data_IF_199043877890
#
_entry.id   IF_199043877890
#
_cell.length_a   1.000
_cell.length_b   1.000
_cell.length_c   1.000
_cell.angle_alpha   90.00
_cell.angle_beta   90.00
_cell.angle_gamma   90.00
#
_symmetry.space_group_name_H-M   'P 1'
#
loop_
_entity.id
_entity.type
_entity.pdbx_description
1 polymer ?
#
# COMPACT_ATOMS: atom_id res chain seq x y z
N UNK A 1 12.84 9.03 25.18
CA UNK A 1 12.26 8.81 23.99
C UNK A 1 13.28 8.99 22.94
N UNK A 2 13.55 7.95 21.68
CA UNK A 2 14.21 8.50 20.65
C UNK A 2 14.09 9.32 19.87
N UNK A 3 14.77 10.33 19.22
CA UNK A 3 14.72 11.36 18.24
C UNK A 3 13.30 10.59 17.23
N UNK A 4 13.89 9.72 16.70
CA UNK A 4 13.29 8.97 15.67
C UNK A 4 11.46 8.65 15.98
N UNK A 5 11.22 8.32 17.13
CA UNK A 5 10.05 7.86 17.65
C UNK A 5 9.35 9.98 18.01
N UNK A 6 9.81 10.66 18.01
CA UNK A 6 9.42 11.82 18.19
C UNK A 6 8.85 12.22 16.98
N UNK A 7 9.98 12.27 15.83
CA UNK A 7 9.22 12.95 14.34
C UNK A 7 8.78 11.91 14.07
N UNK A 8 8.34 10.74 14.22
CA UNK A 8 7.56 9.81 14.10
C UNK A 8 5.68 9.85 14.44
N UNK A 9 6.13 9.90 15.58
CA UNK A 9 4.64 10.75 15.79
C UNK A 9 4.54 12.19 15.84
N UNK A 10 4.77 13.00 15.41
CA UNK A 10 4.81 14.79 14.60
C UNK A 10 4.61 14.31 13.15
N UNK A 11 4.94 13.74 12.62
CA UNK A 11 4.59 12.80 11.06
C UNK A 11 3.11 12.12 10.87
N UNK A 12 3.12 11.06 12.20
CA UNK A 12 1.88 10.83 12.28
C UNK A 12 0.17 11.93 12.45
N UNK A 13 0.07 12.64 13.60
CA UNK A 13 -0.09 13.39 14.07
C UNK A 13 -0.36 14.74 12.57
N UNK A 14 0.14 15.07 11.95
CA UNK A 14 0.19 15.70 10.74
C UNK A 14 -0.81 14.88 9.77
N UNK A 15 -0.25 14.03 9.47
CA UNK A 15 -1.10 13.24 8.68
C UNK A 15 -2.20 12.95 9.07
N UNK A 16 -2.86 12.61 10.22
CA UNK A 16 -3.93 12.40 11.11
C UNK A 16 -5.44 13.37 10.98
N UNK A 17 -4.33 14.25 10.65
CA UNK A 17 -4.84 16.31 10.75
C UNK A 17 -5.39 16.27 9.25
N UNK A 18 -4.85 15.53 7.90
CA UNK A 18 -4.84 15.88 6.66
C UNK A 18 -6.36 15.48 6.68
N UNK A 19 -6.98 16.00 5.83
CA UNK A 19 -8.43 15.97 5.24
C UNK A 19 -8.32 14.62 4.00
N UNK A 20 -7.46 15.12 3.00
CA UNK A 20 -7.21 13.74 1.98
C UNK A 20 -7.66 12.60 2.52
N UNK A 21 -6.79 12.04 3.41
CA UNK A 21 -6.74 10.22 3.95
C UNK A 21 -8.19 10.27 4.46
N UNK A 22 -9.44 11.12 5.31
CA UNK A 22 -10.07 10.84 6.09
C UNK A 22 -11.01 10.94 4.20
N UNK A 23 -11.41 11.39 3.41
CA UNK A 23 -12.19 11.00 2.41
C UNK A 23 -12.35 9.58 1.50
N UNK A 24 -10.90 9.38 1.75
CA UNK A 24 -10.51 8.29 1.07
C UNK A 24 -11.06 7.35 1.63
N UNK A 25 -10.44 7.26 3.36
CA UNK A 25 -11.36 6.07 4.11
C UNK A 25 -13.05 6.33 3.80
N UNK A 26 -13.51 7.45 3.58
CA UNK A 26 -15.08 7.62 3.64
C UNK A 26 -15.55 6.77 2.16
N UNK A 27 -14.93 7.56 1.17
CA UNK A 27 -15.30 6.45 -0.05
C UNK A 27 -15.05 4.81 -0.03
N UNK A 28 -14.03 4.47 0.72
CA UNK A 28 -13.45 3.05 0.57
C UNK A 28 -14.45 2.33 1.69
N UNK A 29 -14.99 3.58 2.76
CA UNK A 29 -16.17 2.29 3.59
C UNK A 29 -17.57 2.76 2.57
N UNK A 30 -17.71 3.52 1.79
CA UNK A 30 -18.59 3.43 1.08
C UNK A 30 -18.86 2.36 0.10
N UNK A 31 -18.17 2.08 -0.73
CA UNK A 31 -17.62 1.04 -1.62
C UNK A 31 -17.55 -0.22 -1.20
N UNK A 32 -17.26 -0.50 0.25
CA UNK A 32 -17.35 -1.47 0.61
C UNK A 32 -18.89 -1.61 0.86
N UNK A 33 -19.70 -0.97 1.63
CA UNK A 33 -20.82 -0.70 1.64
C UNK A 33 -21.59 -1.10 0.73
N UNK A 34 -21.59 -0.29 -1.02
CA UNK A 34 -21.79 -0.70 -1.83
C UNK A 34 -21.90 -2.55 -2.55
N UNK A 35 -20.72 -3.21 -2.49
CA UNK A 35 -20.27 -4.15 -2.77
C UNK A 35 -21.63 -5.02 -2.27
N UNK A 36 -22.13 -4.94 -0.86
CA UNK A 36 -23.44 -5.48 -0.08
C UNK A 36 -25.08 -5.06 -1.84
N UNK A 37 -25.08 -4.18 -2.30
CA UNK A 37 -25.70 -3.65 -2.81
C UNK A 37 -26.27 -4.18 -4.44
N UNK A 38 -24.16 -4.49 -4.54
CA UNK A 38 -24.22 -4.84 -6.23
C UNK A 38 -24.17 -6.56 -5.97
N UNK A 39 -23.78 -7.24 -4.79
CA UNK A 39 -23.75 -8.95 -4.92
C UNK A 39 -25.44 -9.14 -4.95
N UNK A 40 -26.19 -8.72 -4.41
CA UNK A 40 -27.70 -8.91 -4.64
C UNK A 40 -27.98 -8.86 -6.14
N UNK A 41 -27.60 -8.25 -6.65
CA UNK A 41 -27.95 -8.00 -8.03
C UNK A 41 -27.34 -9.57 -8.70
N UNK A 42 -26.58 -10.24 -8.11
CA UNK A 42 -25.62 -11.44 -8.98
C UNK A 42 -26.22 -12.64 -7.99
N UNK A 43 -27.53 -13.46 -8.83
CA UNK A 43 -27.65 -14.87 -8.15
C UNK A 43 -26.81 -15.76 -7.73
N UNK A 44 -26.30 -16.33 -6.55
CA UNK A 44 -25.48 -17.00 -6.00
C UNK A 44 -23.95 -16.88 -6.09
N UNK A 45 -23.74 -16.13 -5.80
CA UNK A 45 -22.01 -15.17 -5.81
C UNK A 45 -21.54 -13.96 -5.36
N UNK A 46 -23.22 -13.85 -4.11
CA UNK A 46 -22.99 -12.59 -3.33
C UNK A 46 -21.82 -12.39 -2.59
N UNK A 47 -21.34 -13.32 -1.77
CA UNK A 47 -20.62 -13.00 -0.88
C UNK A 47 -19.23 -13.49 -1.43
N UNK A 48 -18.75 -13.64 -2.44
CA UNK A 48 -17.48 -13.74 -3.38
C UNK A 48 -17.39 -11.88 -3.70
N UNK A 49 -18.35 -11.87 -4.20
CA UNK A 49 -18.06 -10.30 -4.87
C UNK A 49 -18.11 -9.22 -3.66
N UNK A 50 -18.59 -9.63 -2.33
CA UNK A 50 -18.60 -8.68 -1.20
C UNK A 50 -17.08 -9.19 -0.90
N UNK A 51 -16.43 -9.86 -1.21
CA UNK A 51 -15.27 -10.25 -0.85
C UNK A 51 -14.13 -9.77 -1.70
N UNK A 52 -14.30 -10.05 -2.71
CA UNK A 52 -13.53 -9.54 -3.86
C UNK A 52 -13.04 -7.88 -3.96
N UNK A 53 -14.74 -7.05 -3.94
CA UNK A 53 -14.56 -5.76 -3.86
C UNK A 53 -14.32 -5.31 -3.02
N UNK A 54 -14.70 -5.48 -1.65
CA UNK A 54 -14.06 -4.97 -0.67
C UNK A 54 -12.50 -5.42 -0.35
N UNK A 55 -11.79 -6.43 -0.31
CA UNK A 55 -10.45 -6.50 -0.38
C UNK A 55 -9.72 -5.59 -1.90
N UNK A 56 -10.28 -5.40 -3.05
CA UNK A 56 -10.38 -4.31 -4.03
C UNK A 56 -10.19 -2.73 -3.44
N UNK A 57 -11.09 -2.62 -2.92
CA UNK A 57 -11.45 -1.06 -1.97
C UNK A 57 -10.51 -1.23 -0.78
N UNK A 58 -9.65 -1.83 -0.58
CA UNK A 58 -8.81 -1.51 0.93
C UNK A 58 -7.67 -1.30 -0.02
N UNK A 59 -7.29 -2.00 -0.89
CA UNK A 59 -6.04 -1.76 -2.03
C UNK A 59 -5.75 -0.72 -2.95
N UNK A 60 -6.96 -0.10 -3.17
CA UNK A 60 -7.06 1.11 -4.11
C UNK A 60 -6.98 1.99 -3.20
N UNK A 61 -7.90 2.48 -2.35
CA UNK A 61 -7.57 3.62 -1.21
C UNK A 61 -6.56 3.34 -0.64
N UNK A 62 -6.03 2.41 -0.06
CA UNK A 62 -4.76 2.25 0.69
C UNK A 62 -3.38 2.41 -0.20
N UNK A 63 -3.37 2.35 -1.36
CA UNK A 63 -2.56 2.91 -2.42
C UNK A 63 -2.81 4.65 -2.52
N UNK A 64 -3.62 4.81 -2.71
CA UNK A 64 -4.34 6.41 -2.77
C UNK A 64 -3.65 6.89 -1.84
N UNK A 65 -4.31 6.66 -0.25
CA UNK A 65 -3.87 7.11 0.83
C UNK A 65 -2.39 7.02 0.82
N UNK A 66 -1.22 5.40 0.89
CA UNK A 66 -0.11 5.86 0.88
C UNK A 66 0.40 6.65 -0.24
N UNK A 67 0.14 6.86 -1.59
CA UNK A 67 0.64 7.61 -2.36
C UNK A 67 0.87 9.29 -1.89
N UNK A 68 -0.28 10.07 -1.38
CA UNK A 68 -0.91 11.10 -0.93
C UNK A 68 -0.10 11.61 0.21
N UNK A 69 0.15 10.31 1.53
CA UNK A 69 0.49 10.53 2.16
C UNK A 69 1.72 10.73 2.26
N UNK A 70 2.38 9.66 1.51
CA UNK A 70 4.16 9.80 1.24
C UNK A 70 4.52 10.72 0.48
N UNK A 71 4.09 11.45 -0.44
CA UNK A 71 4.71 12.55 -1.14
C UNK A 71 4.31 14.17 -0.33
N UNK A 72 3.17 14.31 0.77
CA UNK A 72 2.69 15.56 0.73
C UNK A 72 3.16 15.93 2.20
N UNK A 73 4.08 15.20 2.75
CA UNK A 73 4.67 15.03 3.75
C UNK A 73 6.20 15.99 3.60
N UNK A 74 7.13 14.88 2.66
CA UNK A 74 8.17 15.75 2.05
C UNK A 74 8.33 16.43 1.12
N UNK A 75 7.51 17.14 0.47
CA UNK A 75 7.60 17.59 -0.46
C UNK A 75 7.14 19.59 0.48
N UNK A 76 5.88 19.50 1.38
CA UNK A 76 6.02 20.91 2.02
C UNK A 76 6.73 21.13 2.80
N UNK A 77 7.46 20.26 2.96
CA UNK A 77 8.79 21.22 4.33
C UNK A 77 9.75 21.07 3.32
N UNK A 78 10.05 20.59 1.99
CA UNK A 78 11.10 21.44 1.30
C UNK A 78 11.15 22.54 0.48
N UNK A 79 9.28 22.43 0.34
CA UNK A 79 8.88 23.79 0.24
C UNK A 79 8.52 24.88 0.72
N UNK A 80 8.43 25.06 2.00
CA UNK A 80 8.52 25.87 2.82
C UNK A 80 10.00 26.48 3.63
N UNK A 81 10.51 25.80 2.98
CA UNK A 81 11.92 25.54 3.63
C UNK A 81 12.15 25.65 5.35
N UNK A 82 11.04 25.34 5.94
CA UNK A 82 11.06 24.85 7.39
C UNK A 82 12.26 24.00 7.80
N UNK A 83 12.93 23.01 6.88
CA UNK A 83 13.86 22.28 7.03
C UNK A 83 14.88 23.47 8.34
N UNK A 84 14.76 24.74 7.89
CA UNK A 84 16.10 25.72 8.41
C UNK A 84 15.72 25.54 9.92
N UNK A 85 14.12 25.07 10.21
CA UNK A 85 13.46 25.71 11.36
C UNK A 85 14.05 23.90 12.20
N UNK A 86 14.36 23.00 11.52
CA UNK A 86 14.69 21.70 12.10
C UNK A 86 16.07 21.70 12.42
N UNK A 87 17.19 22.31 11.76
CA UNK A 87 18.48 22.65 11.88
C UNK A 87 19.12 23.01 13.35
N UNK A 88 17.92 23.69 13.69
CA UNK A 88 18.16 24.50 15.15
C UNK A 88 17.67 22.86 16.48
N UNK A 89 17.28 21.95 16.06
CA UNK A 89 17.47 20.88 16.93
C UNK A 89 18.46 19.96 16.40
N UNK A 90 19.13 19.27 17.23
CA UNK A 90 19.96 17.85 16.86
C UNK A 90 19.15 16.79 15.96
N UNK A 91 18.71 17.01 15.13
CA UNK A 91 18.23 15.70 14.34
C UNK A 91 18.81 15.55 12.99
N UNK A 92 19.12 14.34 13.22
CA UNK A 92 20.13 14.10 11.92
C UNK A 92 19.08 13.90 10.37
N UNK A 93 19.73 13.72 9.46
CA UNK A 93 18.65 13.34 8.52
C UNK A 93 18.30 12.10 7.88
N UNK A 94 19.06 11.05 8.53
CA UNK A 94 18.61 9.68 8.97
C UNK A 94 17.52 9.63 9.30
N UNK A 95 17.58 10.01 11.01
CA UNK A 95 16.83 10.23 12.19
C UNK A 95 14.83 10.84 11.53
N UNK A 96 15.55 11.76 10.61
CA UNK A 96 14.40 12.33 9.97
C UNK A 96 13.75 11.51 9.04
N UNK A 97 13.76 11.12 8.16
CA UNK A 97 13.64 10.04 7.05
C UNK A 97 12.95 9.14 7.86
N UNK A 98 13.51 8.12 8.76
CA UNK A 98 12.92 7.01 9.02
C UNK A 98 12.19 7.41 10.24
N UNK A 99 11.80 8.69 10.84
CA UNK A 99 10.76 8.65 11.50
C UNK A 99 9.64 9.61 10.71
N UNK A 100 9.81 10.08 9.82
CA UNK A 100 8.91 10.25 8.46
C UNK A 100 8.20 9.24 8.05
N UNK A 101 9.07 8.12 7.43
CA UNK A 101 8.45 6.71 6.73
C UNK A 101 7.94 6.22 8.37
N UNK A 102 8.21 5.89 9.46
CA UNK A 102 7.54 5.06 10.52
C UNK A 102 6.07 5.86 11.08
N UNK A 103 5.79 7.10 11.00
CA UNK A 103 5.04 8.00 10.96
C UNK A 103 3.68 7.97 9.92
N UNK A 104 4.28 7.74 8.95
CA UNK A 104 3.64 7.54 7.76
C UNK A 104 2.56 6.06 7.29
N UNK A 105 3.87 5.23 8.10
CA UNK A 105 3.33 3.59 8.17
C UNK A 105 2.16 3.50 9.11
N UNK A 106 2.60 4.25 10.29
CA UNK A 106 1.51 3.71 11.28
C UNK A 106 0.00 4.54 10.66
N UNK A 107 0.13 5.80 10.20
CA UNK A 107 -1.20 6.94 9.97
C UNK A 107 -1.79 5.64 8.67
N UNK A 108 -1.40 5.12 7.95
CA UNK A 108 -1.46 4.21 7.04
C UNK A 108 -2.63 2.89 7.77
N UNK A 109 -1.71 2.12 8.57
CA UNK A 109 -2.11 1.42 9.23
C UNK A 109 -3.32 1.25 10.34
N UNK A 110 -3.11 2.42 10.55
CA UNK A 110 -4.85 3.23 11.24
C UNK A 110 -5.72 3.51 10.35
N UNK A 111 -5.82 3.88 9.13
CA UNK A 111 -6.92 3.96 8.11
C UNK A 111 -7.16 2.93 7.66
N UNK A 112 -6.13 1.84 7.38
CA UNK A 112 -6.21 0.12 6.80
C UNK A 112 -7.18 -0.84 7.83
N UNK A 113 -6.84 -0.22 9.47
CA UNK A 113 -7.77 -0.58 10.10
C UNK A 113 -8.83 -0.72 10.23
N UNK A 114 -9.53 0.97 10.09
CA UNK A 114 -10.61 1.07 9.97
C UNK A 114 -11.48 1.10 9.07
N UNK A 115 -10.80 0.82 7.74
CA UNK A 115 -11.22 0.18 6.21
C UNK A 115 -11.54 -1.60 6.61
N UNK A 116 -10.75 -2.02 7.37
CA UNK A 116 -10.89 -3.51 7.56
C UNK A 116 -11.95 -3.52 8.66
N UNK A 117 -12.34 -2.70 9.26
CA UNK A 117 -13.58 -3.01 10.01
C UNK A 117 -14.75 -3.19 9.94
N UNK A 118 -14.77 -1.93 8.54
CA UNK A 118 -16.16 -1.99 8.15
C UNK A 118 -16.27 -2.87 7.15
N UNK A 119 -15.21 -3.49 6.20
CA UNK A 119 -15.20 -4.66 6.04
C UNK A 119 -15.52 -5.69 6.75
N UNK A 120 -15.13 -6.07 7.53
CA UNK A 120 -15.60 -7.33 8.38
C UNK A 120 -17.24 -6.74 8.98
N UNK A 121 -17.47 -5.83 8.98
CA UNK A 121 -19.23 -6.04 9.44
C UNK A 121 -19.87 -5.45 8.42
N UNK A 122 -19.39 -5.64 7.35
CA UNK A 122 -20.62 -5.90 6.30
C UNK A 122 -20.42 -7.83 6.13
N UNK A 123 -18.99 -8.16 5.99
CA UNK A 123 -19.16 -9.53 6.26
C UNK A 123 -20.16 -10.28 7.00
N UNK A 124 -19.97 -9.85 8.27
CA UNK A 124 -20.84 -10.49 9.42
C UNK A 124 -22.47 -9.92 9.66
N UNK A 125 -22.67 -9.22 9.05
CA UNK A 125 -24.09 -8.83 8.32
C UNK A 125 -24.18 -9.55 7.56
N UNK A 126 -23.81 -10.10 6.29
CA UNK A 126 -24.07 -10.72 5.54
C UNK A 126 -24.35 -12.08 6.22
N UNK A 127 -23.23 -12.72 7.08
CA UNK A 127 -23.23 -13.91 7.59
C UNK A 127 -24.62 -13.91 8.45
N UNK A 128 -25.11 -13.13 8.89
CA UNK A 128 -25.86 -13.14 10.48
C UNK A 128 -27.20 -12.95 9.53
N UNK A 129 -27.72 -12.73 8.18
CA UNK A 129 -28.91 -12.58 7.68
C UNK A 129 -28.99 -14.11 6.32
N UNK A 130 -28.32 -14.44 6.23
CA UNK A 130 -27.70 -15.42 5.20
C UNK A 130 -28.74 -16.98 5.81
N UNK A 131 -29.27 -17.26 5.12
CA UNK A 131 -30.41 -18.58 5.29
C UNK A 131 -29.14 -19.56 4.87
N UNK A 132 -29.67 -21.15 5.74
CA UNK A 132 -28.69 -22.09 5.71
C UNK A 132 -28.20 -22.52 4.09
N UNK A 133 -29.39 -22.50 3.13
CA UNK A 133 -29.53 -22.96 1.87
C UNK A 133 -28.34 -22.24 1.49
N UNK A 134 -28.17 -20.43 1.39
CA UNK A 134 -27.43 -19.63 1.07
C UNK A 134 -25.82 -20.40 1.81
N UNK A 135 -25.87 -20.20 2.88
CA UNK A 135 -24.41 -20.58 3.61
C UNK A 135 -23.81 -21.71 2.97
N UNK A 136 -24.65 -22.74 2.44
CA UNK A 136 -24.20 -24.33 2.09
C UNK A 136 -23.79 -23.79 0.65
N UNK A 137 -24.20 -22.86 -0.28
CA UNK A 137 -23.04 -22.75 -1.36
C UNK A 137 -21.82 -21.69 -1.55
N UNK A 138 -22.07 -21.51 -0.30
CA UNK A 138 -20.39 -20.80 -0.27
C UNK A 138 -19.11 -21.47 -0.39
N UNK A 139 -18.50 -20.95 -0.88
CA UNK A 139 -16.62 -21.95 -1.37
C UNK A 139 -15.98 -21.46 -0.10
N UNK A 140 -16.54 -20.51 0.84
CA UNK A 140 -15.57 -20.54 1.96
C UNK A 140 -16.62 -19.88 2.96
N UNK A 141 -16.77 -19.84 4.04
CA UNK A 141 -17.33 -18.69 5.46
C UNK A 141 -17.19 -17.40 4.96
N UNK A 142 -17.88 -16.62 5.67
CA UNK A 142 -18.29 -15.25 5.93
C UNK A 142 -16.80 -14.23 5.89
N UNK A 143 -16.67 -15.24 7.04
CA UNK A 143 -15.74 -14.27 8.54
C UNK A 143 -14.65 -15.33 8.33
N UNK A 144 -13.63 -15.40 7.19
CA UNK A 144 -12.20 -16.24 6.71
C UNK A 144 -11.63 -15.96 7.70
N UNK A 145 -10.38 -16.14 8.49
CA UNK A 145 -9.48 -15.77 8.85
C UNK A 145 -8.31 -15.30 7.65
N UNK A 146 -8.69 -16.46 7.02
CA UNK A 146 -7.76 -15.92 5.53
C UNK A 146 -7.85 -14.63 4.72
N UNK A 147 -8.47 -13.46 5.10
CA UNK A 147 -9.20 -12.62 4.74
C UNK A 147 -7.97 -11.90 5.18
N UNK A 148 -7.26 -11.98 6.84
CA UNK A 148 -6.86 -11.28 7.47
C UNK A 148 -5.26 -11.28 7.01
N UNK A 149 -4.93 -12.71 6.20
CA UNK A 149 -3.65 -12.57 5.80
C UNK A 149 -3.35 -11.96 4.01
N UNK A 150 -4.68 -11.85 3.52
CA UNK A 150 -4.59 -10.90 2.36
C UNK A 150 -4.41 -9.48 2.60
N UNK A 151 -4.84 -9.14 4.06
CA UNK A 151 -5.09 -7.59 4.43
C UNK A 151 -3.91 -7.36 5.22
N UNK A 152 -2.76 -8.45 5.73
CA UNK A 152 -1.30 -8.17 5.70
C UNK A 152 -0.76 -7.68 5.05
N UNK A 153 -0.80 -8.73 3.56
CA UNK A 153 0.40 -8.38 2.52
C UNK A 153 -0.37 -7.39 2.11
N UNK A 154 -1.30 -6.90 1.75
CA UNK A 154 -1.90 -5.41 1.39
C UNK A 154 -1.32 -4.54 2.08
N UNK A 155 -1.11 -4.50 3.40
CA UNK A 155 -0.32 -3.68 4.27
C UNK A 155 0.86 -3.40 3.78
N UNK A 156 1.92 -4.75 3.59
CA UNK A 156 3.16 -4.82 2.96
C UNK A 156 3.91 -3.89 2.23
N UNK A 157 2.62 -4.35 0.96
CA UNK A 157 2.69 -3.77 -0.08
C UNK A 157 2.48 -2.41 -0.31
N UNK A 158 1.74 -1.91 0.51
CA UNK A 158 1.72 -0.29 0.68
C UNK A 158 2.51 0.54 1.71
N UNK A 159 2.90 -0.37 2.77
CA UNK A 159 4.38 0.05 3.20
C UNK A 159 5.32 -0.06 2.39
N UNK A 160 5.53 -0.37 1.13
CA UNK A 160 6.95 -0.58 0.50
C UNK A 160 6.34 1.03 -0.76
N UNK A 161 5.18 0.90 -1.27
CA UNK A 161 4.60 1.64 -1.93
C UNK A 161 5.08 3.35 -1.11
N UNK A 162 5.00 3.43 0.39
CA UNK A 162 5.31 4.36 1.17
C UNK A 162 6.91 4.87 0.89
N UNK A 163 7.51 3.99 0.86
CA UNK A 163 8.54 3.57 0.90
C UNK A 163 9.42 4.55 -0.46
N UNK A 164 8.40 4.09 -1.62
CA UNK A 164 8.69 4.45 -3.34
C UNK A 164 8.06 5.93 -3.28
N UNK A 165 7.22 6.29 -2.50
CA UNK A 165 6.87 7.38 -2.75
C UNK A 165 7.49 8.93 -1.92
N UNK A 166 7.99 8.59 -0.67
CA UNK A 166 9.11 9.03 0.13
C UNK A 166 10.35 9.35 -0.46
N UNK A 167 10.68 8.31 -1.41
CA UNK A 167 12.20 8.05 -2.01
C UNK A 167 11.75 8.80 -3.18
N UNK A 168 11.02 9.01 -4.16
CA UNK A 168 10.87 10.10 -5.13
C UNK A 168 10.69 11.35 -4.54
N UNK A 169 10.22 11.68 -3.53
CA UNK A 169 9.35 13.01 -2.48
C UNK A 169 10.71 14.27 -2.29
N UNK A 170 12.11 12.91 -2.25
CA UNK A 170 13.19 13.50 -2.00
C UNK A 170 14.00 13.89 -3.20
N UNK A 171 13.49 14.05 -4.59
CA UNK A 171 14.47 14.98 -5.25
C UNK A 171 13.53 15.00 -6.72
N UNK A 172 12.30 14.85 -6.63
CA UNK A 172 11.01 15.38 -7.51
C UNK A 172 10.05 16.53 -7.24
N UNK A 173 9.27 16.84 -7.69
CA UNK A 173 8.20 17.72 -7.49
C UNK A 173 7.18 16.49 -7.11
N UNK A 174 6.33 17.13 -6.07
CA UNK A 174 4.99 16.38 -5.85
C UNK A 174 4.33 15.42 -6.64
N UNK A 175 3.68 16.48 -7.75
CA UNK A 175 3.51 15.65 -9.14
C UNK A 175 3.98 14.84 -9.77
N UNK A 176 5.39 14.69 -9.80
CA UNK A 176 5.77 13.51 -10.42
C UNK A 176 6.13 12.21 -9.65
N UNK A 177 6.57 12.95 -8.19
CA UNK A 177 6.42 11.70 -7.54
C UNK A 177 5.74 10.79 -7.16
N UNK A 178 4.43 11.23 -7.59
CA UNK A 178 2.77 10.34 -7.39
C UNK A 178 3.09 10.05 -8.40
N UNK A 179 3.45 10.35 -10.07
CA UNK A 179 3.22 9.55 -11.35
C UNK A 179 4.03 8.47 -11.57
N UNK A 180 5.56 8.73 -10.57
CA UNK A 180 6.57 8.19 -10.60
C UNK A 180 5.98 6.56 -9.90
N UNK A 181 5.12 6.90 -8.43
CA UNK A 181 5.06 5.74 -7.94
C UNK A 181 3.90 5.31 -7.59
N UNK A 182 2.62 5.44 -8.65
CA UNK A 182 1.77 4.62 -9.71
C UNK A 182 2.40 4.07 -10.50
N UNK A 183 3.14 5.04 -11.66
CA UNK A 183 3.85 3.87 -12.60
C UNK A 183 4.41 2.94 -12.04
N UNK A 184 5.62 3.00 -11.16
CA UNK A 184 6.10 2.24 -10.51
C UNK A 184 5.13 0.93 -9.67
N UNK A 185 4.24 1.30 -8.99
CA UNK A 185 2.83 0.73 -8.93
C UNK A 185 2.50 -0.58 -9.67
N UNK A 186 1.93 -0.04 -11.02
CA UNK A 186 1.41 -1.08 -12.09
C UNK A 186 2.59 -1.24 -12.53
N UNK A 187 3.49 -0.99 -13.19
CA UNK A 187 4.86 -1.81 -13.48
C UNK A 187 5.06 -2.99 -12.60
N UNK A 188 5.10 -2.85 -11.48
CA UNK A 188 5.49 -4.10 -10.25
C UNK A 188 4.45 -4.50 -9.95
N UNK A 189 3.32 -4.64 -10.27
CA UNK A 189 2.13 -6.12 -10.62
C UNK A 189 2.45 -6.66 -11.70
N UNK A 190 2.74 -5.98 -12.77
CA UNK A 190 3.12 -6.64 -14.46
C UNK A 190 4.77 -7.23 -14.21
N UNK A 191 5.25 -7.24 -13.56
CA UNK A 191 6.50 -7.82 -13.64
C UNK A 191 6.90 -9.14 -13.61
N UNK A 192 5.84 -9.86 -13.53
CA UNK A 192 6.04 -11.16 -14.70
C UNK A 192 5.76 -11.37 -15.91
N UNK A 193 5.04 -10.91 -16.21
CA UNK A 193 4.83 -10.33 -17.65
C UNK A 193 5.97 -9.75 -18.66
N UNK A 194 6.70 -8.50 -17.73
CA UNK A 194 7.90 -8.22 -18.53
C UNK A 194 9.10 -9.34 -18.91
N UNK A 195 8.98 -10.31 -18.06
CA UNK A 195 10.05 -11.83 -18.23
C UNK A 195 9.66 -12.30 -19.51
N UNK A 196 8.12 -12.42 -19.63
CA UNK A 196 7.47 -13.24 -20.62
C UNK A 196 7.92 -12.02 -22.22
N UNK A 197 7.90 -10.79 -21.67
CA UNK A 197 7.44 -9.57 -22.73
C UNK A 197 9.45 -9.78 -23.48
N UNK A 198 10.44 -10.10 -22.74
CA UNK A 198 11.60 -10.21 -23.00
C UNK A 198 11.92 -11.37 -23.85
N UNK A 199 11.15 -12.15 -23.75
CA UNK A 199 11.42 -13.48 -24.86
C UNK A 199 10.52 -12.99 -26.10
N UNK A 200 9.90 -12.36 -26.49
CA UNK A 200 8.89 -12.29 -27.63
C UNK A 200 9.12 -11.45 -28.49
N UNK A 201 9.77 -10.23 -27.58
CA UNK A 201 10.67 -9.22 -28.55
C UNK A 201 12.11 -9.39 -29.20
N UNK A 202 11.76 -9.25 -30.68
CA UNK A 202 12.89 -9.28 -31.13
C UNK A 202 13.99 -8.24 -31.45
N UNK A 203 13.61 -7.26 -30.98
CA UNK A 203 14.41 -6.03 -30.60
C UNK A 203 15.60 -6.20 -29.38
N UNK A 204 17.14 -6.15 -29.54
CA UNK A 204 17.62 -6.54 -28.55
C UNK A 204 17.92 -5.26 -27.50
N UNK A 205 17.53 -3.73 -27.88
CA UNK A 205 17.61 -2.48 -27.08
C UNK A 205 15.97 -2.78 -25.99
N UNK A 206 15.49 -3.32 -26.90
CA UNK A 206 13.92 -3.21 -25.89
C UNK A 206 13.80 -4.75 -25.00
N UNK A 207 14.69 -5.60 -25.09
CA UNK A 207 14.95 -6.76 -24.44
C UNK A 207 15.61 -6.44 -23.28
N UNK A 208 16.86 -5.49 -23.65
CA UNK A 208 17.79 -5.20 -22.57
C UNK A 208 16.49 -4.78 -21.21
N UNK A 209 16.07 -3.45 -21.92
CA UNK A 209 15.12 -2.69 -20.90
C UNK A 209 14.31 -3.10 -20.57
N UNK A 210 13.55 -4.02 -20.67
CA UNK A 210 12.44 -5.13 -20.43
C UNK A 210 13.09 -5.79 -18.70
N UNK A 211 14.13 -6.39 -19.33
CA UNK A 211 15.48 -7.23 -18.56
C UNK A 211 15.59 -6.15 -17.25
N UNK A 212 15.97 -4.98 -17.30
CA UNK A 212 16.97 -3.74 -16.89
C UNK A 212 15.50 -3.46 -15.70
N UNK A 213 14.47 -3.28 -16.06
CA UNK A 213 13.02 -3.09 -15.62
C UNK A 213 12.86 -4.15 -14.73
N UNK A 214 12.94 -5.72 -15.76
CA UNK A 214 12.22 -6.51 -14.55
C UNK A 214 13.31 -7.21 -12.52
N UNK A 215 14.23 -6.50 -13.14
CA UNK A 215 15.24 -6.44 -11.71
C UNK A 215 15.45 -5.26 -10.95
N UNK A 216 14.86 -3.99 -11.66
CA UNK A 216 14.57 -2.87 -10.80
C UNK A 216 13.81 -2.46 -10.47
N UNK A 217 12.76 -2.72 -10.56
CA UNK A 217 11.19 -2.45 -10.47
C UNK A 217 10.85 -3.77 -8.63
N UNK A 218 10.31 -3.51 -7.93
CA UNK A 218 9.59 -4.29 -6.70
C UNK A 218 8.96 -5.07 -7.70
N UNK A 219 8.93 -6.55 -7.56
CA UNK A 219 7.73 -7.61 -7.90
C UNK A 219 6.75 -7.12 -7.04
N UNK A 220 5.75 -6.80 -7.06
CA UNK A 220 4.20 -6.39 -6.31
C UNK A 220 2.93 -7.52 -6.38
N UNK A 221 3.25 -8.49 -7.48
CA UNK A 221 2.78 -9.87 -7.94
C UNK A 221 2.04 -10.38 -6.57
N UNK A 222 3.17 -11.19 -5.69
CA UNK A 222 3.37 -11.97 -4.65
C UNK A 222 2.71 -11.35 -3.56
N UNK A 223 1.88 -10.03 -3.08
CA UNK A 223 1.24 -9.34 -2.73
C UNK A 223 -0.28 -9.96 -2.63
N UNK A 224 -0.29 -9.95 -4.09
CA UNK A 224 -1.87 -10.22 -4.13
C UNK A 224 -2.48 -11.34 -4.52
N UNK A 225 -3.01 -12.27 -2.83
CA UNK A 225 -3.55 -13.21 -2.94
C UNK A 225 -5.12 -13.04 -2.46
N UNK A 226 -5.66 -12.16 -3.32
CA UNK A 226 -6.95 -11.97 -3.52
C UNK A 226 -8.03 -12.88 -3.75
N UNK A 227 -7.12 -13.49 -4.76
CA UNK A 227 -8.07 -14.57 -5.77
C UNK A 227 -8.30 -15.74 -4.72
N UNK A 228 -7.47 -16.42 -4.37
CA UNK A 228 -6.85 -17.33 -3.27
C UNK A 228 -7.72 -17.10 -2.28
N UNK A 229 -7.77 -16.26 -1.03
CA UNK A 229 -8.89 -16.41 -0.09
C UNK A 229 -10.05 -15.96 -0.52
N UNK A 230 -10.48 -15.52 -1.83
CA UNK A 230 -11.91 -15.54 -2.06
C UNK A 230 -12.53 -16.86 -2.25
N UNK A 231 -11.81 -17.22 -2.94
CA UNK A 231 -11.89 -18.63 -3.54
C UNK A 231 -11.97 -20.19 -2.51
N UNK A 232 -11.15 -19.19 -1.08
CA UNK A 232 -10.72 -20.34 0.06
C UNK A 232 -10.07 -21.06 -0.22
N UNK A 233 -8.87 -20.82 -0.99
CA UNK A 233 -7.35 -21.30 -1.36
C UNK A 233 -6.40 -21.38 -0.48
N UNK A 234 -5.71 -22.13 -0.05
CA UNK A 234 -4.85 -22.18 1.29
C UNK A 234 -3.71 -21.30 0.68
N UNK A 235 -3.76 -20.36 1.62
CA UNK A 235 -1.97 -19.58 1.71
C UNK A 235 -1.14 -19.46 2.41
N UNK A 236 -0.11 -20.41 2.23
CA UNK A 236 1.16 -20.77 2.47
C UNK A 236 1.59 -19.65 4.22
N UNK A 237 1.97 -19.96 5.15
CA UNK A 237 2.77 -18.64 6.06
C UNK A 237 4.14 -18.88 5.53
N UNK A 238 4.56 -19.77 4.99
CA UNK A 238 6.12 -19.16 3.96
C UNK A 238 5.75 -18.28 2.61
N UNK A 239 4.93 -18.45 2.45
CA UNK A 239 4.43 -17.25 1.50
C UNK A 239 4.60 -16.04 1.99
N UNK A 240 3.98 -16.02 2.96
CA UNK A 240 3.17 -14.48 3.70
C UNK A 240 4.69 -14.02 3.88
N UNK A 241 5.60 -15.00 5.27
CA UNK A 241 6.63 -14.36 5.69
C UNK A 241 7.98 -14.30 4.74
N UNK A 242 7.78 -14.71 3.40
CA UNK A 242 9.16 -14.38 2.06
C UNK A 242 8.44 -13.51 1.93
N UNK A 243 7.38 -13.04 1.26
CA UNK A 243 6.70 -11.86 0.78
C UNK A 243 7.07 -10.51 1.93
N UNK A 244 6.77 -10.37 2.81
CA UNK A 244 6.77 -9.51 3.97
C UNK A 244 8.92 -9.52 4.30
N UNK A 245 9.34 -10.04 4.32
CA UNK A 245 10.73 -10.31 4.03
C UNK A 245 11.50 -9.50 3.17
N UNK A 246 10.89 -10.10 2.05
CA UNK A 246 11.07 -8.75 0.83
C UNK A 246 10.73 -7.70 0.63
N UNK A 247 9.63 -7.27 1.33
CA UNK A 247 9.07 -5.86 1.51
C UNK A 247 9.74 -4.97 2.15
N UNK A 248 10.65 -6.14 3.55
CA UNK A 248 11.39 -5.10 4.53
C UNK A 248 12.67 -5.23 3.75
N UNK A 249 13.58 -5.84 3.28
CA UNK A 249 14.45 -5.63 2.55
C UNK A 249 14.23 -4.58 1.21
N UNK A 250 13.60 -4.82 0.93
CA UNK A 250 13.51 -3.58 -0.83
C UNK A 250 13.18 -1.91 0.19
N UNK A 251 12.05 -2.00 1.13
CA UNK A 251 11.95 -1.09 1.94
C UNK A 251 13.15 -0.43 2.56
N UNK A 252 13.83 -1.26 3.09
CA UNK A 252 15.29 -0.59 3.46
C UNK A 252 16.22 -0.26 2.59
N UNK A 253 16.42 -0.82 1.57
CA UNK A 253 17.12 -0.48 0.24
C UNK A 253 16.73 1.31 0.58
N UNK A 254 15.61 1.36 -0.32
CA UNK A 254 15.08 2.50 -0.66
C UNK A 254 15.16 3.62 0.10
N UNK A 255 15.13 3.17 1.68
CA UNK A 255 14.86 4.17 2.67
C UNK A 255 16.58 4.83 2.85
N UNK A 256 17.91 3.72 2.60
CA UNK A 256 19.27 3.87 2.59
C UNK A 256 19.23 4.93 1.35
N UNK A 257 18.61 4.60 0.30
CA UNK A 257 18.46 5.55 -0.68
C UNK A 257 18.35 7.07 -1.33
N UNK A 258 16.61 6.77 -0.08
CA UNK A 258 16.30 8.04 0.57
C UNK A 258 17.40 8.99 0.96
N UNK A 259 17.87 8.41 2.22
CA UNK A 259 18.93 9.41 2.81
C UNK A 259 20.30 9.82 2.09
N UNK A 260 20.86 8.85 1.27
CA UNK A 260 21.83 9.01 0.32
C UNK A 260 21.85 10.45 -0.30
N UNK A 261 20.20 10.65 -1.42
CA UNK A 261 19.83 11.19 -1.96
C UNK A 261 19.85 12.50 -1.02
N UNK A 262 19.19 12.77 -0.34
CA UNK A 262 18.45 13.63 0.16
C UNK A 262 19.93 14.50 1.24
N UNK A 263 20.79 13.48 1.51
CA UNK A 263 22.41 14.34 2.47
C UNK A 263 22.97 14.98 1.30
N UNK A 264 23.26 14.52 -0.40
CA UNK A 264 23.80 15.19 -1.43
C UNK A 264 22.44 16.67 -1.70
N UNK A 265 21.57 16.82 -0.95
CA UNK A 265 20.65 18.22 -1.87
C UNK A 265 21.15 19.42 -0.67
N UNK A 266 21.92 20.07 -0.82
CA UNK A 266 22.47 21.16 -0.61
C UNK A 266 21.12 22.03 -1.12
N UNK A 267 20.52 22.96 0.42
CA UNK A 267 19.56 23.63 0.82
C UNK A 267 19.66 24.98 0.50
N UNK A 268 20.07 25.37 -0.57
CA UNK A 268 20.77 26.88 -0.84
C UNK A 268 19.28 27.91 -1.15
#
# INVERSE_FOLDING_TARGET
MTTIAIVAGAAFRESVRDRVPYTMVVFAVLMIAASFLIAQLTAGQDLKIIKDLGLAALSIFGLLIAVFIGIGLVSKEVERKSVYGLLTKPVTRTQFILGKYLGLVATLAVNLSVMTIAYYLVLAYMDATATDTLRAGWAAPALDPRQLVAIVLVMGELALVTAVALFFSTFSSPLLSAMLTLGLWVAGHFNADLRQFEQVVDQPAVAWLARSLYYLLPNLAPFNVRAEVVYGMPVTLAHVGFTLLYAAVYIAALLVAAVAVFRRRDFK
#
